data_IF_563749920450
#
_entry.id   IF_563749920450
#
_cell.length_a   1.000
_cell.length_b   1.000
_cell.length_c   1.000
_cell.angle_alpha   90.00
_cell.angle_beta   90.00
_cell.angle_gamma   90.00
#
_symmetry.space_group_name_H-M   'P 1'
#
loop_
_entity.id
_entity.type
_entity.pdbx_description
1 polymer ?
#
# COMPACT_ATOMS: atom_id res chain seq x y z
N UNK A 1 11.02 -1.94 -7.57
CA UNK A 1 11.68 -1.83 -6.00
C UNK A 1 12.60 -1.30 -6.03
N UNK A 2 13.08 -0.74 -4.11
CA UNK A 2 13.96 0.06 -3.73
C UNK A 2 15.10 0.28 -4.08
N UNK A 3 15.74 -0.96 -4.43
CA UNK A 3 16.95 -1.03 -4.58
C UNK A 3 17.72 -0.09 -5.34
N UNK A 4 16.75 0.42 -6.26
CA UNK A 4 17.27 1.65 -7.33
C UNK A 4 17.18 2.80 -7.20
N UNK A 5 16.46 3.15 -5.61
CA UNK A 5 15.91 4.42 -6.18
C UNK A 5 17.20 5.15 -5.41
N UNK A 6 17.01 6.78 -5.30
CA UNK A 6 18.09 7.57 -5.38
C UNK A 6 17.98 7.74 -3.99
N UNK A 7 16.84 8.05 -3.30
CA UNK A 7 17.15 8.77 -2.00
C UNK A 7 16.22 7.82 -1.17
N UNK A 8 16.43 7.96 0.31
CA UNK A 8 15.84 7.23 1.08
C UNK A 8 14.73 7.70 1.61
N UNK A 9 12.95 7.04 1.14
CA UNK A 9 11.95 7.43 1.51
C UNK A 9 11.73 7.98 2.77
N UNK A 10 12.49 7.97 3.56
CA UNK A 10 11.76 8.40 4.88
C UNK A 10 11.74 9.95 4.94
N UNK A 11 13.30 10.38 4.25
CA UNK A 11 13.92 11.80 4.63
C UNK A 11 13.73 12.36 3.29
N UNK A 12 13.06 11.52 2.38
CA UNK A 12 12.54 13.22 0.97
C UNK A 12 12.00 12.37 -0.36
N UNK A 13 11.10 12.78 -0.77
CA UNK A 13 10.74 12.40 -1.89
C UNK A 13 11.62 11.58 -3.16
N UNK A 14 11.75 10.16 -3.08
CA UNK A 14 12.47 9.35 -4.21
C UNK A 14 11.79 9.12 -5.66
N UNK A 15 12.98 9.34 -6.50
CA UNK A 15 12.89 9.06 -7.65
C UNK A 15 13.27 7.79 -7.96
N UNK A 16 12.88 7.10 -9.42
CA UNK A 16 13.34 5.72 -9.84
C UNK A 16 13.68 6.54 -11.16
N UNK A 17 14.74 6.11 -11.60
CA UNK A 17 15.26 6.52 -12.96
C UNK A 17 14.02 5.61 -14.05
N UNK A 18 13.42 4.93 -13.97
CA UNK A 18 12.62 4.13 -14.87
C UNK A 18 11.15 4.44 -14.93
N UNK A 19 10.70 4.07 -16.39
CA UNK A 19 9.34 4.17 -16.95
C UNK A 19 8.75 2.88 -16.15
N UNK A 20 7.24 2.94 -16.51
CA UNK A 20 6.28 1.57 -15.48
C UNK A 20 6.57 0.38 -16.20
N UNK A 21 6.63 0.62 -18.47
CA UNK A 21 6.93 -0.31 -19.30
C UNK A 21 8.43 -0.97 -18.69
N UNK A 22 9.13 -0.25 -18.21
CA UNK A 22 10.49 -0.95 -18.11
C UNK A 22 10.50 -2.07 -17.02
N UNK A 23 9.93 -1.73 -15.63
CA UNK A 23 10.26 -1.88 -15.05
C UNK A 23 10.27 -3.51 -14.74
N UNK A 24 9.03 -4.37 -15.76
CA UNK A 24 9.06 -6.12 -16.49
C UNK A 24 10.54 -6.00 -16.50
N UNK A 25 11.76 -5.50 -17.09
CA UNK A 25 12.60 -5.98 -17.60
C UNK A 25 13.65 -5.98 -16.64
N UNK A 26 13.78 -5.27 -14.99
CA UNK A 26 14.55 -4.98 -14.33
C UNK A 26 13.79 -5.54 -12.78
N UNK A 27 13.37 -4.09 -12.45
CA UNK A 27 12.58 -4.02 -11.22
C UNK A 27 11.29 -5.18 -10.57
N UNK A 28 10.71 -5.74 -11.67
CA UNK A 28 9.37 -6.63 -11.65
C UNK A 28 10.37 -8.41 -11.53
N UNK A 29 11.30 -8.57 -11.87
CA UNK A 29 12.10 -9.97 -12.01
C UNK A 29 11.58 -10.09 -10.56
N UNK A 30 12.37 -9.92 -9.43
CA UNK A 30 11.67 -10.49 -8.36
C UNK A 30 10.50 -10.79 -7.59
N UNK A 31 10.12 -9.68 -7.91
CA UNK A 31 8.28 -9.60 -7.69
C UNK A 31 7.41 -10.47 -8.56
N UNK A 32 7.41 -10.84 -9.64
CA UNK A 32 7.08 -12.15 -10.36
C UNK A 32 7.39 -13.51 -9.89
N UNK A 33 9.10 -13.46 -9.58
CA UNK A 33 9.32 -14.72 -9.20
C UNK A 33 8.13 -15.09 -7.57
N UNK A 34 8.38 -14.08 -6.94
CA UNK A 34 7.38 -13.77 -5.32
C UNK A 34 5.85 -14.19 -6.07
N UNK A 35 5.50 -13.81 -6.84
CA UNK A 35 4.03 -13.88 -6.95
C UNK A 35 4.30 -15.30 -7.83
N UNK A 36 4.38 -15.92 -8.31
CA UNK A 36 4.80 -17.45 -8.88
C UNK A 36 5.32 -18.06 -7.86
N UNK A 37 5.68 -17.54 -6.66
CA UNK A 37 5.87 -18.74 -5.40
C UNK A 37 4.99 -18.33 -4.54
N UNK A 38 3.68 -17.81 -4.95
CA UNK A 38 2.22 -17.66 -4.24
C UNK A 38 2.64 -16.96 -2.89
N UNK A 39 3.67 -15.66 -2.87
CA UNK A 39 3.55 -14.42 -2.15
C UNK A 39 1.57 -13.98 -2.03
N UNK A 40 1.31 -13.72 -0.59
CA UNK A 40 -0.12 -13.61 -0.38
C UNK A 40 -0.18 -12.08 -0.40
N UNK A 41 0.90 -11.04 -0.10
CA UNK A 41 0.96 -9.60 0.03
C UNK A 41 2.32 -8.86 -0.60
N UNK A 42 2.08 -8.03 -0.91
CA UNK A 42 3.10 -7.06 -1.36
C UNK A 42 2.80 -5.42 -0.95
N UNK A 43 4.24 -5.39 -0.67
CA UNK A 43 3.97 -4.16 0.66
C UNK A 43 4.39 -2.89 -1.39
N UNK A 44 3.63 -1.37 -1.19
CA UNK A 44 4.72 -0.56 -2.27
C UNK A 44 5.04 0.61 -1.52
N UNK A 45 6.15 0.63 -1.94
CA UNK A 45 6.94 1.92 -1.37
C UNK A 45 6.51 3.58 -2.04
N UNK A 46 7.18 4.76 -1.34
CA UNK A 46 6.59 5.96 -1.92
C UNK A 46 7.57 6.41 -2.61
N UNK A 47 7.75 5.61 -4.08
CA UNK A 47 9.39 6.12 -5.35
C UNK A 47 8.07 6.35 -6.25
N UNK A 48 8.28 7.46 -6.90
CA UNK A 48 7.98 8.07 -7.98
C UNK A 48 9.04 7.35 -9.22
N UNK A 49 8.05 6.72 -10.16
CA UNK A 49 8.68 6.87 -11.42
C UNK A 49 9.02 7.47 -12.21
N UNK A 50 9.68 7.71 -13.73
CA UNK A 50 10.34 9.07 -14.52
C UNK A 50 9.14 9.62 -15.09
N UNK A 51 7.78 8.68 -15.33
CA UNK A 51 7.05 8.95 -16.42
C UNK A 51 5.65 9.20 -15.38
N UNK A 52 5.49 9.15 -13.79
CA UNK A 52 4.67 9.47 -12.94
C UNK A 52 5.00 10.24 -11.82
N UNK A 53 4.32 11.69 -11.29
CA UNK A 53 4.90 12.31 -10.32
C UNK A 53 3.86 11.78 -9.19
N UNK A 54 3.02 10.81 -9.06
CA UNK A 54 2.70 10.18 -8.52
C UNK A 54 3.20 9.27 -7.19
N UNK A 55 3.57 8.94 -5.85
CA UNK A 55 4.41 7.20 -5.83
C UNK A 55 4.04 6.40 -6.05
N UNK A 56 4.42 5.23 -6.05
CA UNK A 56 3.83 4.19 -6.33
C UNK A 56 2.42 3.54 -5.64
N UNK A 57 2.41 4.11 -4.36
CA UNK A 57 1.79 3.62 -3.31
C UNK A 57 0.27 4.28 -3.35
N UNK A 58 0.37 5.04 -4.57
CA UNK A 58 -0.78 6.23 -4.50
C UNK A 58 -0.81 6.01 -5.97
N UNK A 59 -0.09 5.37 -6.69
CA UNK A 59 -0.77 5.62 -8.38
C UNK A 59 -1.54 4.65 -8.76
N UNK A 60 -2.79 4.62 -9.26
CA UNK A 60 -3.74 3.51 -9.93
C UNK A 60 -2.79 3.23 -11.07
N UNK A 61 -1.90 3.52 -11.68
CA UNK A 61 -1.09 2.94 -12.59
C UNK A 61 -0.10 1.82 -12.10
N UNK A 62 0.49 1.69 -11.28
CA UNK A 62 1.41 1.31 -10.82
C UNK A 62 1.06 -0.22 -10.25
N UNK A 63 -0.35 0.31 -9.42
CA UNK A 63 -1.21 -0.43 -8.63
C UNK A 63 -2.05 -1.77 -10.02
N UNK A 64 -2.23 -0.93 -10.73
CA UNK A 64 -2.91 -1.46 -12.24
C UNK A 64 -1.84 -2.78 -12.40
N UNK A 65 -0.92 -2.15 -12.75
CA UNK A 65 0.70 -3.19 -13.12
C UNK A 65 0.54 -4.06 -12.28
N UNK A 66 0.54 -3.82 -10.76
CA UNK A 66 1.14 -5.21 -10.31
C UNK A 66 -0.55 -6.19 -10.39
N UNK A 67 -1.48 -5.66 -10.19
CA UNK A 67 -2.45 -6.47 -10.22
C UNK A 67 -2.91 -7.43 -11.37
N UNK A 68 -3.12 -6.87 -12.80
CA UNK A 68 -3.56 -7.29 -13.86
C UNK A 68 -2.04 -7.47 -14.95
N UNK A 69 -1.10 -6.75 -15.23
CA UNK A 69 0.01 -6.69 -15.68
C UNK A 69 1.13 -7.93 -15.12
N UNK A 70 1.55 -8.01 -13.96
CA UNK A 70 2.00 -9.19 -13.16
C UNK A 70 1.05 -10.15 -12.89
N UNK A 71 0.00 -10.00 -12.53
CA UNK A 71 -1.35 -11.04 -12.50
C UNK A 71 -1.11 -11.51 -10.68
N UNK A 72 -0.70 -10.29 -9.83
CA UNK A 72 -1.02 -10.31 -8.14
C UNK A 72 -2.22 -10.41 -8.11
N UNK A 73 -3.08 -11.33 -6.92
CA UNK A 73 -4.11 -11.53 -6.24
C UNK A 73 -4.57 -11.50 -5.24
N UNK A 74 -3.25 -11.23 -4.28
CA UNK A 74 -2.98 -11.15 -2.76
C UNK A 74 -3.16 -9.63 -2.31
N UNK A 75 -2.96 -9.21 -0.95
CA UNK A 75 -3.04 -8.17 -0.47
C UNK A 75 -2.44 -7.05 -0.70
N UNK A 76 -2.31 -6.02 -1.45
CA UNK A 76 -2.00 -4.55 -1.53
C UNK A 76 -1.59 -3.66 0.05
N UNK A 77 -0.43 -3.94 -0.02
CA UNK A 77 -0.30 -2.53 0.75
C UNK A 77 0.92 -1.24 0.62
N UNK A 78 -0.01 -0.34 0.98
CA UNK A 78 1.08 0.78 1.20
C UNK A 78 2.26 0.90 2.44
N UNK A 79 3.05 1.43 2.03
CA UNK A 79 4.62 1.74 3.14
C UNK A 79 3.50 3.01 3.89
N UNK A 80 4.59 3.56 4.99
CA UNK A 80 4.20 4.26 5.83
C UNK A 80 3.70 5.71 4.96
N UNK A 81 2.49 5.99 5.66
CA UNK A 81 2.05 7.41 4.88
C UNK A 81 2.64 8.50 5.71
N UNK A 82 3.05 8.29 6.53
CA UNK A 82 4.26 9.35 7.66
C UNK A 82 5.37 10.06 6.82
N UNK A 83 5.60 8.60 6.32
CA UNK A 83 6.98 8.85 5.30
C UNK A 83 6.78 10.09 4.53
N UNK A 84 8.19 11.00 4.68
CA UNK A 84 8.00 12.48 4.08
C UNK A 84 8.34 12.44 2.33
N UNK A 85 8.87 11.23 1.79
CA UNK A 85 8.29 11.46 0.64
C UNK A 85 6.06 11.10 0.12
N UNK A 86 5.66 10.90 0.99
CA UNK A 86 4.33 11.30 1.10
C UNK A 86 3.70 12.42 2.07
N UNK A 87 4.22 12.72 3.03
CA UNK A 87 2.96 13.39 4.17
C UNK A 87 3.94 14.71 3.78
N UNK A 88 5.19 15.26 2.93
CA UNK A 88 5.73 16.70 2.45
C UNK A 88 4.60 16.82 1.35
N UNK A 89 3.41 15.93 0.60
CA UNK A 89 2.82 16.36 -0.33
C UNK A 89 1.45 16.33 -0.02
N UNK A 90 0.81 15.35 0.84
CA UNK A 90 -0.41 15.26 0.73
C UNK A 90 -1.05 14.78 2.06
N UNK A 91 -2.02 15.62 2.94
CA UNK A 91 -1.86 15.24 4.57
C UNK A 91 -2.70 13.86 4.13
N UNK A 92 -2.30 12.97 5.25
CA UNK A 92 -2.70 11.76 5.72
C UNK A 92 -3.75 11.18 4.96
N UNK A 93 -4.84 11.84 6.05
CA UNK A 93 -6.00 11.24 5.71
C UNK A 93 -6.79 10.75 4.04
N UNK A 94 -6.27 12.23 3.35
CA UNK A 94 -6.38 12.00 2.04
C UNK A 94 -4.86 10.99 1.21
N UNK A 95 -4.07 10.93 1.72
CA UNK A 95 -3.09 10.30 1.54
C UNK A 95 -3.74 8.58 1.64
N UNK A 96 -4.55 8.18 2.58
CA UNK A 96 -5.15 6.86 3.27
C UNK A 96 -6.02 6.64 2.16
N UNK A 97 -6.77 7.61 1.89
CA UNK A 97 -8.29 7.39 0.49
C UNK A 97 -7.79 7.39 -0.61
N UNK A 98 -6.78 8.09 -0.85
CA UNK A 98 -5.87 7.88 -2.68
C UNK A 98 -5.56 6.45 -2.69
N UNK A 99 -4.43 6.09 -1.84
CA UNK A 99 -3.73 4.59 -1.59
C UNK A 99 -5.11 3.60 -1.98
N UNK A 100 -5.97 3.40 -1.41
CA UNK A 100 -7.37 2.54 -1.17
C UNK A 100 -7.90 2.89 -2.61
N UNK A 101 -8.21 4.28 -3.06
CA UNK A 101 -9.16 3.95 -4.56
C UNK A 101 -7.86 3.97 -5.55
N UNK A 102 -6.63 3.59 -5.30
CA UNK A 102 -5.81 3.46 -6.32
C UNK A 102 -5.32 1.66 -6.72
N UNK A 103 -5.77 1.23 -5.48
CA UNK A 103 -5.99 -0.22 -5.46
C UNK A 103 -5.04 -1.20 -4.14
N UNK A 104 -4.91 -0.19 -2.98
CA UNK A 104 -4.30 -0.71 -1.93
C UNK A 104 -5.09 -1.37 -1.28
N UNK A 105 -4.95 -2.12 -0.34
CA UNK A 105 -6.00 -2.98 0.59
C UNK A 105 -6.46 -2.70 1.67
N UNK A 106 -4.70 -2.06 2.28
CA UNK A 106 -4.27 -1.70 3.64
C UNK A 106 -3.06 -0.70 3.42
N UNK A 107 -3.06 0.58 4.61
CA UNK A 107 -2.28 1.07 4.08
C UNK A 107 -1.36 1.16 5.65
N UNK A 108 -0.50 1.73 5.57
CA UNK A 108 0.65 1.78 6.94
C UNK A 108 0.67 3.59 7.32
N UNK A 109 0.02 3.66 9.06
CA UNK A 109 0.20 5.25 9.11
C UNK A 109 0.89 4.88 10.49
N UNK A 110 2.30 5.15 10.62
CA UNK A 110 3.05 4.85 12.17
C UNK A 110 2.36 5.95 13.26
N UNK A 111 1.52 6.82 13.14
CA UNK A 111 1.29 7.77 13.96
C UNK A 111 0.11 7.40 14.80
N UNK A 112 -0.11 8.17 15.70
CA UNK A 112 -1.45 8.28 16.80
C UNK A 112 -2.40 7.77 16.40
N UNK A 113 -3.65 7.10 17.15
CA UNK A 113 -4.95 6.61 17.08
C UNK A 113 -6.01 7.60 16.23
N UNK A 114 -5.81 8.87 16.82
CA UNK A 114 -6.49 10.18 16.12
C UNK A 114 -6.37 10.37 14.55
N UNK A 115 -5.19 10.45 14.50
CA UNK A 115 -4.33 10.40 12.64
C UNK A 115 -5.08 9.23 11.85
N UNK A 116 -4.61 8.06 12.76
CA UNK A 116 -5.30 6.43 12.32
C UNK A 116 -7.24 6.79 12.08
N UNK A 117 -7.98 7.26 13.19
CA UNK A 117 -9.16 7.83 13.43
C UNK A 117 -9.91 8.50 12.04
N UNK A 118 -9.07 9.79 11.97
CA UNK A 118 -8.97 10.64 10.88
C UNK A 118 -8.92 10.21 9.39
N UNK A 119 -8.06 9.62 9.05
CA UNK A 119 -7.58 8.68 8.12
C UNK A 119 -8.93 7.69 7.75
N UNK A 120 -9.30 6.86 8.34
CA UNK A 120 -10.84 5.80 8.64
C UNK A 120 -11.83 6.45 8.06
N UNK A 121 -11.82 7.73 8.94
CA UNK A 121 -13.49 8.24 8.70
C UNK A 121 -13.43 8.72 7.14
N UNK A 122 -12.16 9.72 6.91
CA UNK A 122 -12.08 10.21 5.41
C UNK A 122 -12.25 9.40 4.45
N UNK A 123 -11.70 7.76 4.67
CA UNK A 123 -12.40 6.70 3.72
C UNK A 123 -13.07 6.41 3.60
N UNK A 124 -14.20 6.53 5.01
CA UNK A 124 -15.51 5.58 5.13
C UNK A 124 -17.07 6.71 4.84
N UNK A 125 -16.39 8.15 4.45
CA UNK A 125 -17.04 9.26 4.07
C UNK A 125 -17.10 8.44 2.02
N UNK A 126 -15.86 8.51 1.84
CA UNK A 126 -15.60 8.57 0.17
C UNK A 126 -15.88 7.05 -0.49
N UNK A 127 -14.98 6.15 -0.01
CA UNK A 127 -15.05 4.90 -0.95
C UNK A 127 -16.09 4.23 -0.65
N UNK A 128 -16.98 3.57 -2.17
CA UNK A 128 -17.64 2.94 -2.01
C UNK A 128 -17.56 1.63 -1.87
N UNK A 129 -19.00 1.08 -0.90
CA UNK A 129 -18.93 -0.41 -0.50
C UNK A 129 -18.02 -1.32 -0.73
N UNK A 130 -18.54 -1.50 -2.55
CA UNK A 130 -17.72 -2.79 -3.00
C UNK A 130 -16.71 -2.85 -2.94
N UNK A 131 -15.68 -1.33 -2.82
CA UNK A 131 -14.08 -1.15 -2.60
C UNK A 131 -13.76 -1.79 -1.56
N UNK A 132 -14.61 -1.64 -0.35
CA UNK A 132 -14.23 -1.78 1.00
C UNK A 132 -14.49 -3.21 0.72
N UNK A 133 -15.47 -3.32 1.05
CA UNK A 133 -15.97 -5.19 0.46
C UNK A 133 -14.67 -5.99 -0.32
N UNK A 134 -14.03 -5.94 -1.25
CA UNK A 134 -13.06 -5.75 -1.95
C UNK A 134 -11.63 -6.08 -1.18
N UNK A 135 -11.06 -5.48 -0.08
CA UNK A 135 -10.15 -4.92 0.26
C UNK A 135 -10.06 -5.74 1.55
N UNK A 136 -11.77 -6.17 2.66
CA UNK A 136 -11.53 -6.81 2.95
C UNK A 136 -11.99 -8.43 2.85
N UNK A 137 -12.34 -8.66 1.95
CA UNK A 137 -12.39 -9.90 1.63
C UNK A 137 -10.94 -10.55 1.48
N UNK A 138 -9.46 -9.65 0.85
CA UNK A 138 -7.97 -9.88 0.61
C UNK A 138 -7.57 -10.39 2.28
N UNK A 139 -7.75 -9.04 2.87
CA UNK A 139 -7.18 -8.86 4.08
C UNK A 139 -8.03 -10.70 5.25
N UNK A 140 -8.71 -10.72 4.80
CA UNK A 140 -9.27 -11.95 5.84
C UNK A 140 -8.87 -13.37 4.95
N UNK A 141 -8.37 -13.37 3.58
CA UNK A 141 -8.12 -14.39 3.14
C UNK A 141 -6.36 -14.80 3.31
N UNK A 142 -5.93 -13.38 3.58
CA UNK A 142 -4.26 -13.29 4.27
C UNK A 142 -4.86 -13.57 5.73
N UNK A 143 -5.37 -12.91 6.44
CA UNK A 143 -5.46 -13.46 7.87
C UNK A 143 -5.92 -15.29 8.14
N UNK A 144 -6.85 -15.58 7.27
CA UNK A 144 -7.30 -17.22 7.59
C UNK A 144 -5.94 -17.88 7.28
N UNK A 145 -4.80 -17.29 6.67
CA UNK A 145 -4.13 -18.27 6.24
C UNK A 145 -2.48 -18.08 7.16
N UNK A 146 -2.60 -17.06 7.90
CA UNK A 146 -1.52 -16.95 8.80
C UNK A 146 -1.69 -16.66 10.28
N UNK A 147 -3.02 -16.19 10.32
CA UNK A 147 -3.34 -15.99 11.97
C UNK A 147 -3.42 -17.26 12.42
N UNK A 148 -1.91 -17.64 13.62
CA UNK A 148 -2.20 -18.21 14.68
C UNK A 148 -3.22 -18.09 15.64
N UNK A 149 -4.40 -18.57 15.88
CA UNK A 149 -5.64 -18.33 17.14
C UNK A 149 -4.59 -18.03 18.03
N UNK A 150 -4.24 -16.99 18.17
CA UNK A 150 -3.72 -16.33 19.92
C UNK A 150 -5.12 -17.02 20.74
N UNK A 151 -4.88 -17.44 21.55
CA UNK A 151 -5.75 -18.10 22.96
C UNK A 151 -6.37 -16.80 23.61
N UNK A 152 -7.54 -16.32 23.01
CA UNK A 152 -8.39 -14.85 23.39
C UNK A 152 -7.56 -14.26 24.49
N UNK A 153 -6.59 -13.62 24.02
CA UNK A 153 -6.10 -11.94 24.72
C UNK A 153 -7.46 -11.28 24.94
N UNK A 154 -8.67 -10.63 25.75
CA UNK A 154 -8.87 -9.69 25.42
C UNK A 154 -8.90 -8.43 25.17
N UNK A 155 -8.79 -8.02 23.83
CA UNK A 155 -8.10 -6.61 23.74
C UNK A 155 -9.30 -6.08 24.70
N UNK A 156 -8.40 -5.24 25.98
CA UNK A 156 -8.71 -4.11 26.69
C UNK A 156 -9.67 -3.22 26.14
N UNK A 157 -10.51 -2.70 26.38
CA UNK A 157 -11.84 -1.56 26.33
C UNK A 157 -10.36 -0.43 26.05
N UNK A 158 -10.59 0.35 24.70
CA UNK A 158 -9.67 1.83 24.46
C UNK A 158 -10.46 2.42 25.82
N UNK A 159 -9.90 3.58 26.77
CA UNK A 159 -10.49 4.06 27.76
C UNK A 159 -10.99 5.79 26.76
N UNK A 160 -12.36 5.75 26.84
CA UNK A 160 -12.85 7.20 26.40
C UNK A 160 -12.44 8.25 27.26
#
# INVERSE_FOLDING_TARGET
GHGHALADTHRAPSKLAARLNELRRREAIPFLAGVRAGAQSVMLAHIDLEDERTPASLSRRVIGYLKRGIGFRGAVVADDLRMEAVSSRFDIPDAALKAIEAGCDAVIISGGLDEQAQAMARAASALPARRVMESSRRLQLLWRRFAVEQPNQALEPIPL
#
